data_IF_259392244753
#
_entry.id   IF_259392244753
#
_cell.length_a   1.000
_cell.length_b   1.000
_cell.length_c   1.000
_cell.angle_alpha   90.00
_cell.angle_beta   90.00
_cell.angle_gamma   90.00
#
_symmetry.space_group_name_H-M   'P 1'
#
loop_
_entity.id
_entity.type
_entity.pdbx_description
1 polymer ?
#
# COMPACT_ATOMS: atom_id res chain seq x y z
N UNK A 1 29.46 11.15 45.18
CA UNK A 1 28.31 10.63 45.40
C UNK A 1 26.79 11.37 44.52
N UNK A 2 26.18 10.96 43.92
CA UNK A 2 25.73 9.59 43.01
C UNK A 2 25.68 10.24 41.28
N UNK A 3 26.68 8.92 40.49
CA UNK A 3 26.16 8.23 40.01
C UNK A 3 24.87 8.10 39.17
N UNK A 4 25.55 7.82 37.58
CA UNK A 4 24.99 6.98 36.89
C UNK A 4 23.78 6.96 35.55
N UNK A 5 24.19 6.80 34.16
CA UNK A 5 23.14 6.46 33.26
C UNK A 5 22.71 7.40 32.76
N UNK A 6 22.28 7.68 31.32
CA UNK A 6 23.11 6.67 30.00
C UNK A 6 22.81 7.73 28.60
N UNK A 7 23.06 7.20 27.67
CA UNK A 7 23.24 7.22 26.18
C UNK A 7 21.66 7.35 25.93
N UNK A 8 21.19 8.21 24.95
CA UNK A 8 20.30 7.87 24.00
C UNK A 8 20.39 9.12 23.13
N UNK A 9 21.95 9.45 22.02
CA UNK A 9 21.90 10.35 20.98
C UNK A 9 22.30 9.98 19.89
N UNK A 10 21.55 8.99 19.19
CA UNK A 10 21.67 8.78 17.94
C UNK A 10 20.25 7.79 17.37
N UNK A 11 19.14 8.69 17.06
CA UNK A 11 18.26 7.91 15.88
C UNK A 11 17.46 9.27 15.47
N UNK A 12 17.48 9.12 13.70
CA UNK A 12 16.16 9.58 13.07
C UNK A 12 16.29 10.81 12.69
N UNK A 13 17.28 11.48 12.08
CA UNK A 13 16.22 13.03 11.27
C UNK A 13 16.75 12.44 9.59
N UNK A 14 15.15 11.83 9.01
CA UNK A 14 15.51 12.22 7.24
C UNK A 14 13.99 11.58 7.30
N UNK A 15 12.87 12.22 7.14
CA UNK A 15 12.04 12.52 6.88
C UNK A 15 11.27 13.65 6.72
N UNK A 16 11.57 14.59 6.14
CA UNK A 16 10.80 15.79 5.72
C UNK A 16 11.33 16.34 4.97
N UNK A 17 10.54 17.31 3.96
CA UNK A 17 10.38 17.54 2.43
C UNK A 17 11.46 17.06 1.38
N UNK A 18 10.53 16.41 0.55
CA UNK A 18 9.70 17.76 -0.45
C UNK A 18 8.61 16.91 -0.74
N UNK A 19 7.51 17.46 -0.30
CA UNK A 19 6.05 17.52 -1.33
C UNK A 19 6.06 18.77 -1.73
N UNK A 20 6.58 19.90 -2.79
CA UNK A 20 6.03 20.46 -3.95
C UNK A 20 5.11 20.39 -4.67
N UNK A 21 3.64 20.57 -5.28
CA UNK A 21 3.01 20.60 -5.86
C UNK A 21 4.16 20.27 -7.29
N UNK A 22 3.93 19.76 -8.06
CA UNK A 22 4.26 19.52 -9.76
C UNK A 22 3.01 18.73 -10.56
N UNK A 23 2.42 19.20 -11.03
CA UNK A 23 1.32 18.52 -11.80
C UNK A 23 1.95 18.10 -12.80
N UNK A 24 2.96 16.80 -13.00
CA UNK A 24 3.78 16.76 -13.89
C UNK A 24 3.33 15.19 -14.33
N UNK A 25 2.37 14.95 -15.56
CA UNK A 25 1.92 14.07 -16.02
C UNK A 25 3.63 13.07 -16.42
N UNK A 26 4.33 12.41 -15.91
CA UNK A 26 5.24 11.63 -16.06
C UNK A 26 4.88 9.78 -15.32
N UNK A 27 4.82 9.50 -15.91
CA UNK A 27 4.42 7.75 -15.29
C UNK A 27 4.99 8.03 -13.92
N UNK A 28 4.37 7.80 -12.76
CA UNK A 28 4.50 7.97 -11.78
C UNK A 28 5.51 7.12 -11.51
N UNK A 29 6.40 5.95 -11.29
CA UNK A 29 7.15 5.39 -10.78
C UNK A 29 6.42 4.61 -9.22
N UNK A 30 4.99 4.41 -9.58
CA UNK A 30 4.71 4.06 -8.26
C UNK A 30 5.33 3.27 -7.47
N UNK A 31 5.87 3.81 -6.09
CA UNK A 31 6.50 2.86 -5.21
C UNK A 31 6.14 1.24 -5.01
N UNK A 32 6.45 0.45 -5.91
CA UNK A 32 6.07 -0.56 -5.80
C UNK A 32 6.77 -1.86 -4.37
N UNK A 33 6.38 -3.09 -3.86
CA UNK A 33 7.10 -3.50 -3.18
C UNK A 33 6.11 -5.68 -3.21
N UNK A 34 7.11 -5.87 -2.99
CA UNK A 34 6.85 -7.51 -2.87
C UNK A 34 6.07 -7.88 -1.64
N UNK A 35 4.97 -8.65 -1.94
CA UNK A 35 4.03 -9.36 -1.04
C UNK A 35 4.03 -10.58 -0.85
N UNK A 36 4.25 -10.96 0.46
CA UNK A 36 4.67 -11.95 0.91
C UNK A 36 3.07 -12.47 1.50
N UNK A 37 2.40 -13.42 1.29
CA UNK A 37 1.06 -13.76 1.92
C UNK A 37 1.23 -15.17 3.12
N UNK A 38 0.74 -14.96 4.44
CA UNK A 38 0.75 -15.81 5.48
C UNK A 38 -0.02 -17.34 4.55
N UNK A 39 0.77 -18.50 4.73
CA UNK A 39 0.02 -19.54 3.96
C UNK A 39 -0.49 -19.99 5.39
N UNK A 40 -0.30 -19.89 6.79
CA UNK A 40 -0.66 -21.51 7.55
C UNK A 40 -2.08 -21.93 7.84
N UNK A 41 -2.99 -21.22 7.20
CA UNK A 41 -4.27 -21.56 6.60
C UNK A 41 -4.57 -22.65 5.84
N UNK A 42 -2.84 -22.77 5.03
CA UNK A 42 -3.12 -23.80 3.89
C UNK A 42 -3.45 -25.37 4.28
N UNK A 43 -4.37 -25.61 3.40
CA UNK A 43 -4.63 -27.16 3.68
C UNK A 43 -4.22 -27.98 2.34
N UNK A 44 -3.97 -29.35 2.29
CA UNK A 44 -4.50 -30.15 1.51
C UNK A 44 -5.49 -30.53 0.61
N UNK A 45 -5.02 -29.78 -0.61
CA UNK A 45 -6.22 -29.69 -1.84
C UNK A 45 -5.87 -30.73 -2.84
N UNK A 46 -7.10 -31.39 -3.63
CA UNK A 46 -7.03 -32.32 -4.68
C UNK A 46 -8.44 -32.38 -5.41
N UNK A 47 -8.73 -32.77 -7.13
CA UNK A 47 -9.61 -33.22 -7.41
C UNK A 47 -10.69 -31.50 -7.63
N UNK A 48 -10.04 -30.05 -7.70
CA UNK A 48 -10.80 -29.19 -7.80
C UNK A 48 -11.18 -28.43 -6.57
N UNK A 49 -10.44 -28.51 -5.28
CA UNK A 49 -10.70 -28.44 -4.30
C UNK A 49 -9.97 -27.24 -4.11
N UNK A 50 -9.58 -26.32 -3.16
CA UNK A 50 -8.88 -25.25 -2.72
C UNK A 50 -8.01 -25.53 -1.34
N UNK A 51 -6.57 -25.16 -1.79
CA UNK A 51 -5.30 -25.51 -0.48
C UNK A 51 -4.84 -24.19 0.05
N UNK A 52 -5.77 -23.29 -0.52
CA UNK A 52 -5.41 -21.46 0.50
C UNK A 52 -6.56 -20.47 -0.14
N UNK A 53 -7.26 -19.98 0.67
CA UNK A 53 -7.63 -18.93 0.41
C UNK A 53 -7.38 -17.63 1.00
N UNK A 54 -6.84 -16.47 -0.09
CA UNK A 54 -6.62 -15.09 0.51
C UNK A 54 -7.84 -14.43 0.66
N UNK A 55 -7.97 -13.60 1.20
CA UNK A 55 -9.49 -13.13 1.22
C UNK A 55 -8.60 -11.29 1.13
N UNK A 56 -9.73 -10.40 0.52
CA UNK A 56 -9.44 -9.21 0.54
C UNK A 56 -8.80 -8.46 1.72
N UNK A 57 -8.79 -8.65 2.82
CA UNK A 57 -8.53 -7.75 4.20
C UNK A 57 -6.68 -8.38 3.93
N UNK A 58 -6.54 -9.87 3.34
CA UNK A 58 -4.91 -10.26 3.44
C UNK A 58 -4.41 -9.43 2.43
N UNK A 59 -4.98 -9.54 1.23
CA UNK A 59 -4.48 -8.68 0.02
C UNK A 59 -5.41 -8.65 -0.88
N UNK A 60 -5.30 -6.89 -1.06
CA UNK A 60 -6.19 -6.10 -2.02
C UNK A 60 -5.95 -6.30 -3.25
N UNK A 61 -6.47 -7.06 -4.25
CA UNK A 61 -5.77 -7.36 -5.62
C UNK A 61 -6.05 -6.05 -6.40
N UNK A 62 -6.14 -5.08 -5.75
CA UNK A 62 -6.11 -3.49 -6.77
C UNK A 62 -4.69 -3.04 -6.75
N UNK A 63 -4.29 -3.65 -5.88
CA UNK A 63 -2.62 -3.53 -5.90
C UNK A 63 -1.99 -3.91 -6.79
N UNK A 64 -2.10 -5.06 -7.88
CA UNK A 64 -1.63 -5.87 -8.89
C UNK A 64 -1.49 -4.48 -9.63
N UNK A 65 -0.10 -4.22 -10.42
CA UNK A 65 0.71 -3.73 -11.47
C UNK A 65 0.61 -4.61 -12.85
N UNK A 66 0.42 -3.88 -14.08
CA UNK A 66 0.71 -4.59 -15.18
C UNK A 66 2.17 -5.82 -14.83
N UNK A 67 2.97 -5.25 -14.55
CA UNK A 67 4.74 -6.10 -14.21
C UNK A 67 4.22 -7.14 -12.90
N UNK A 68 3.44 -7.10 -12.33
CA UNK A 68 3.17 -7.80 -11.07
C UNK A 68 2.68 -9.43 -11.40
N UNK A 69 3.46 -10.35 -10.33
CA UNK A 69 3.46 -11.92 -10.98
C UNK A 69 3.40 -12.23 -9.94
N UNK A 70 1.72 -13.45 -9.43
CA UNK A 70 1.75 -13.96 -8.14
C UNK A 70 2.87 -15.49 -8.58
N UNK A 71 3.54 -15.48 -7.24
CA UNK A 71 4.10 -17.12 -7.35
C UNK A 71 3.82 -17.61 -6.51
N UNK A 72 3.71 -19.03 -6.59
CA UNK A 72 2.48 -19.74 -5.98
C UNK A 72 3.92 -21.02 -5.99
N UNK A 73 4.33 -21.49 -4.09
CA UNK A 73 5.40 -22.55 -4.06
C UNK A 73 3.95 -23.36 -3.02
N UNK A 74 4.27 -24.78 -3.67
CA UNK A 74 3.56 -26.09 -3.15
C UNK A 74 4.26 -27.10 -2.79
N UNK A 75 3.99 -28.23 -2.06
CA UNK A 75 4.19 -29.54 -2.28
C UNK A 75 3.12 -30.69 -2.94
N UNK A 76 3.75 -30.96 -3.84
CA UNK A 76 2.93 -32.25 -4.73
C UNK A 76 2.73 -33.66 -3.93
N UNK A 77 1.18 -33.88 -3.88
CA UNK A 77 1.67 -35.64 -3.65
C UNK A 77 0.45 -36.20 -4.68
N UNK A 78 0.62 -37.77 -5.00
CA UNK A 78 -0.41 -38.41 -5.71
C UNK A 78 -0.29 -37.91 -7.38
N UNK A 79 0.89 -37.38 -7.64
CA UNK A 79 1.04 -37.21 -9.23
C UNK A 79 0.36 -38.19 -9.84
N UNK A 80 -0.90 -37.60 -10.89
CA UNK A 80 -1.41 -38.63 -12.30
C UNK A 80 -0.67 -38.00 -13.49
N UNK A 81 0.19 -38.57 -13.80
CA UNK A 81 0.68 -38.35 -14.97
C UNK A 81 -0.28 -38.94 -16.48
N UNK A 82 -1.08 -38.88 -16.36
CA UNK A 82 -2.10 -39.44 -17.43
C UNK A 82 -3.62 -38.12 -17.10
N UNK A 83 -3.17 -37.50 -16.10
CA UNK A 83 -4.18 -36.21 -16.43
C UNK A 83 -4.34 -35.27 -17.03
N UNK A 84 -5.51 -35.00 -17.93
CA UNK A 84 -5.70 -33.81 -19.18
C UNK A 84 -4.53 -32.92 -18.25
N UNK A 85 -4.88 -32.12 -17.45
CA UNK A 85 -3.67 -31.50 -17.05
C UNK A 85 -2.13 -31.33 -16.65
N UNK A 86 -1.83 -30.47 -17.37
CA UNK A 86 -0.33 -29.44 -17.27
C UNK A 86 0.42 -29.54 -16.27
N UNK A 87 -0.81 -28.91 -15.30
CA UNK A 87 -0.15 -28.22 -14.12
C UNK A 87 -1.02 -28.63 -12.47
N UNK A 88 -0.29 -28.64 -11.45
CA UNK A 88 -0.76 -29.23 -10.53
C UNK A 88 -1.47 -28.20 -9.63
N UNK A 89 -1.43 -26.80 -9.79
CA UNK A 89 -1.52 -25.70 -8.98
C UNK A 89 -2.68 -24.71 -10.06
N UNK A 90 -3.80 -24.52 -9.77
CA UNK A 90 -4.71 -23.23 -10.24
C UNK A 90 -4.72 -21.60 -9.43
N UNK A 91 -4.93 -20.79 -9.86
CA UNK A 91 -5.40 -19.38 -9.43
C UNK A 91 -6.80 -19.66 -9.52
N UNK A 92 -7.91 -18.82 -8.40
CA UNK A 92 -8.70 -18.56 -9.24
C UNK A 92 -8.78 -16.84 -8.45
N UNK A 93 -9.88 -16.10 -9.24
CA UNK A 93 -10.05 -14.67 -8.62
C UNK A 93 -11.42 -15.03 -8.98
N UNK A 94 -11.90 -15.17 -7.95
CA UNK A 94 -13.51 -14.57 -7.94
C UNK A 94 -13.87 -12.97 -7.14
N UNK A 95 -15.23 -13.26 -7.63
CA UNK A 95 -16.45 -12.24 -7.42
C UNK A 95 -17.21 -12.34 -6.88
N UNK A 96 -18.25 -11.58 -5.84
CA UNK A 96 -19.95 -11.62 -6.32
C UNK A 96 -20.61 -10.74 -6.94
N UNK A 97 -21.34 -10.49 -7.42
CA UNK A 97 -22.41 -9.34 -7.93
C UNK A 97 -21.36 -8.13 -8.53
N UNK A 98 -20.42 -8.54 -9.51
CA UNK A 98 -19.86 -7.98 -10.48
C UNK A 98 -20.08 -7.30 -11.66
N UNK A 99 -19.86 -6.38 -11.95
CA UNK A 99 -20.30 -5.36 -13.01
C UNK A 99 -19.25 -4.74 -13.63
N UNK A 100 -18.33 -5.02 -13.44
CA UNK A 100 -17.01 -4.74 -13.95
C UNK A 100 -16.30 -5.48 -15.28
N UNK A 101 -17.09 -6.80 -15.28
CA UNK A 101 -16.64 -7.63 -16.36
C UNK A 101 -17.85 -8.54 -17.10
N UNK A 102 -17.97 -8.56 -17.96
CA UNK A 102 -18.99 -9.04 -19.30
C UNK A 102 -18.79 -10.84 -18.69
N UNK A 103 -18.07 -11.34 -18.21
CA UNK A 103 -17.82 -12.49 -18.02
C UNK A 103 -18.13 -13.31 -16.56
N UNK A 104 -18.86 -12.46 -15.97
CA UNK A 104 -20.04 -12.69 -14.72
C UNK A 104 -21.35 -13.03 -15.15
N UNK A 105 -21.67 -14.19 -14.36
CA UNK A 105 -22.83 -14.88 -15.13
C UNK A 105 -23.21 -15.00 -13.60
N UNK A 106 -24.42 -14.44 -13.80
CA UNK A 106 -25.86 -13.71 -12.80
C UNK A 106 -24.83 -13.26 -11.64
N UNK A 107 -24.18 -12.10 -12.05
CA UNK A 107 -23.17 -11.25 -11.64
C UNK A 107 -21.67 -12.06 -10.37
N UNK A 108 -22.21 -13.66 -10.09
CA UNK A 108 -20.43 -14.37 -9.84
C UNK A 108 -18.98 -14.68 -11.29
N UNK A 109 -18.34 -14.10 -10.75
CA UNK A 109 -17.38 -14.47 -11.63
C UNK A 109 -16.41 -15.55 -10.85
N UNK A 110 -15.95 -16.72 -10.93
CA UNK A 110 -15.01 -17.41 -11.01
C UNK A 110 -14.15 -17.67 -12.23
N UNK A 111 -12.83 -16.86 -12.30
CA UNK A 111 -11.74 -16.47 -13.32
C UNK A 111 -10.87 -17.76 -12.45
N UNK A 112 -10.81 -19.09 -13.46
CA UNK A 112 -10.08 -20.16 -13.19
C UNK A 112 -8.72 -19.76 -14.15
N UNK A 113 -7.57 -19.37 -13.53
CA UNK A 113 -5.86 -19.11 -14.61
C UNK A 113 -4.69 -20.29 -14.05
N UNK A 114 -4.46 -20.53 -15.36
CA UNK A 114 -3.28 -21.77 -15.44
C UNK A 114 -2.20 -20.98 -15.32
N UNK A 115 -1.43 -21.37 -14.73
CA UNK A 115 0.18 -20.80 -14.79
C UNK A 115 0.76 -20.38 -16.07
N UNK A 116 1.48 -19.27 -16.10
CA UNK A 116 2.51 -19.44 -17.00
C UNK A 116 3.63 -20.10 -17.40
N UNK A 117 4.17 -19.89 -16.04
CA UNK A 117 5.41 -21.09 -15.73
C UNK A 117 4.84 -21.98 -14.69
N UNK A 118 5.16 -23.28 -14.93
CA UNK A 118 5.67 -24.32 -14.00
C UNK A 118 6.23 -25.92 -13.79
N UNK A 119 6.70 -25.74 -12.60
CA UNK A 119 7.73 -26.56 -12.14
C UNK A 119 6.37 -27.59 -10.94
N UNK A 120 7.26 -28.81 -10.56
CA UNK A 120 6.66 -29.20 -9.56
C UNK A 120 6.01 -29.36 -7.75
N UNK A 121 6.97 -28.04 -8.12
CA UNK A 121 6.77 -27.21 -6.93
C UNK A 121 6.49 -25.34 -6.96
N UNK A 122 6.39 -25.28 -7.88
CA UNK A 122 5.99 -23.89 -7.97
C UNK A 122 5.11 -23.45 -9.83
N UNK A 123 4.01 -22.18 -9.22
CA UNK A 123 3.55 -21.98 -10.73
C UNK A 123 3.41 -20.45 -10.40
N UNK A 124 3.36 -19.66 -11.18
CA UNK A 124 3.82 -18.60 -11.83
C UNK A 124 2.37 -18.04 -12.33
N UNK A 125 1.64 -17.27 -12.42
CA UNK A 125 0.54 -16.40 -12.71
C UNK A 125 1.09 -14.95 -13.25
N UNK A 126 1.25 -14.23 -14.00
CA UNK A 126 0.83 -13.09 -14.81
C UNK A 126 -0.50 -12.21 -14.88
N UNK A 127 -0.28 -10.84 -14.95
CA UNK A 127 -1.25 -9.72 -14.83
C UNK A 127 -2.16 -10.04 -15.71
N UNK A 128 -1.29 -10.30 -17.20
CA UNK A 128 -2.30 -10.78 -18.03
C UNK A 128 -2.98 -11.43 -18.16
N UNK A 129 -2.64 -13.10 -17.68
CA UNK A 129 -3.86 -13.72 -18.10
C UNK A 129 -4.74 -14.38 -16.82
N UNK A 130 -4.33 -13.36 -15.37
CA UNK A 130 -5.16 -12.86 -14.48
C UNK A 130 -6.54 -12.00 -15.44
N UNK A 131 -6.22 -10.79 -15.48
CA UNK A 131 -7.08 -9.85 -16.40
C UNK A 131 -7.90 -10.49 -17.34
N UNK A 132 -7.25 -11.24 -18.34
CA UNK A 132 -7.89 -12.40 -19.67
C UNK A 132 -8.80 -12.76 -18.91
N UNK A 133 -8.51 -14.11 -17.85
CA UNK A 133 -9.56 -14.93 -16.83
C UNK A 133 -10.36 -14.14 -16.33
N UNK A 134 -10.28 -12.67 -15.96
CA UNK A 134 -10.99 -12.18 -14.71
C UNK A 134 -12.13 -11.00 -15.98
N UNK A 135 -11.59 -11.64 -17.21
CA UNK A 135 -12.15 -10.33 -18.25
C UNK A 135 -12.23 -8.59 -18.86
N UNK A 136 -11.25 -8.25 -17.00
CA UNK A 136 -11.60 -7.10 -17.08
C UNK A 136 -9.61 -6.76 -16.25
N UNK A 137 -9.18 -5.75 -16.31
CA UNK A 137 -8.27 -5.48 -15.23
C UNK A 137 -8.54 -4.69 -14.52
N UNK A 138 -9.77 -4.16 -14.35
CA UNK A 138 -10.24 -3.58 -13.12
C UNK A 138 -10.87 -4.70 -11.91
N UNK A 139 -9.83 -4.60 -10.75
CA UNK A 139 -10.01 -5.19 -10.00
C UNK A 139 -10.52 -5.18 -8.39
N UNK A 140 -10.95 -4.13 -8.58
CA UNK A 140 -11.81 -3.68 -7.43
C UNK A 140 -13.00 -4.47 -6.53
N UNK A 141 -13.55 -5.26 -7.79
CA UNK A 141 -14.44 -6.29 -7.55
C UNK A 141 -13.99 -7.42 -6.83
N UNK A 142 -12.50 -7.49 -6.99
CA UNK A 142 -12.57 -9.03 -6.56
C UNK A 142 -12.18 -9.35 -4.95
N UNK A 143 -13.22 -10.31 -4.38
CA UNK A 143 -13.57 -10.45 -3.17
C UNK A 143 -12.34 -11.63 -2.48
N UNK A 144 -12.48 -12.51 -3.34
CA UNK A 144 -10.94 -13.44 -3.09
C UNK A 144 -10.05 -13.79 -4.13
N UNK A 145 -8.76 -13.99 -3.95
CA UNK A 145 -7.79 -15.50 -4.11
C UNK A 145 -7.90 -16.41 -3.82
N UNK A 146 -8.20 -17.48 -4.65
CA UNK A 146 -7.77 -18.76 -4.04
C UNK A 146 -6.85 -19.69 -4.92
N UNK A 147 -5.92 -20.45 -4.16
CA UNK A 147 -4.75 -21.36 -4.75
C UNK A 147 -5.63 -22.91 -4.86
N UNK A 148 -5.79 -23.40 -6.16
CA UNK A 148 -6.70 -24.76 -5.68
C UNK A 148 -5.58 -25.93 -6.66
N UNK A 149 -6.00 -27.23 -5.81
CA UNK A 149 -5.43 -28.17 -6.86
C UNK A 149 -6.02 -28.56 -8.04
N UNK A 150 -5.69 -29.20 -9.13
CA UNK A 150 -5.65 -29.59 -10.60
C UNK A 150 -6.23 -30.95 -9.94
N UNK A 151 -6.57 -31.64 -11.33
CA UNK A 151 -6.63 -33.46 -11.02
C UNK A 151 -5.50 -34.20 -11.12
N UNK A 152 -4.62 -32.83 -11.44
CA UNK A 152 -3.14 -33.49 -11.67
C UNK A 152 -2.34 -34.23 -10.73
N UNK A 153 -2.54 -33.79 -9.68
CA UNK A 153 -1.81 -34.04 -8.07
C UNK A 153 -2.80 -33.38 -7.05
N UNK A 154 -2.46 -34.15 -5.75
CA UNK A 154 -2.77 -33.33 -4.58
C UNK A 154 -1.70 -32.42 -3.76
N UNK A 155 -2.03 -31.27 -3.42
CA UNK A 155 -1.66 -29.95 -3.33
C UNK A 155 -1.64 -29.58 -2.20
N UNK A 156 -0.40 -29.19 -1.30
CA UNK A 156 -0.44 -27.83 -0.38
C UNK A 156 0.50 -26.87 -0.15
N UNK A 157 -0.13 -25.76 -0.13
CA UNK A 157 0.52 -24.54 -0.67
C UNK A 157 1.47 -24.05 0.68
N UNK A 158 2.70 -23.79 0.35
CA UNK A 158 3.95 -23.79 1.32
C UNK A 158 4.64 -22.33 1.28
N UNK A 159 4.07 -21.28 0.12
CA UNK A 159 4.36 -20.14 0.05
C UNK A 159 3.68 -19.17 -1.16
N UNK A 160 3.10 -18.22 -0.79
CA UNK A 160 2.53 -17.41 -2.10
C UNK A 160 3.22 -15.57 -2.06
N UNK A 161 3.78 -15.37 -3.29
CA UNK A 161 4.49 -13.98 -3.65
C UNK A 161 4.14 -13.52 -4.34
N UNK A 162 3.98 -12.19 -4.53
CA UNK A 162 3.18 -11.28 -5.20
C UNK A 162 3.91 -10.49 -5.03
N UNK A 163 4.78 -9.75 -6.75
CA UNK A 163 5.86 -8.87 -6.91
C UNK A 163 5.25 -7.87 -7.45
N UNK A 164 5.61 -7.06 -7.35
CA UNK A 164 5.45 -5.09 -8.06
C UNK A 164 4.15 -4.61 -7.60
N UNK A 165 3.74 -4.85 -6.62
CA UNK A 165 2.43 -4.18 -6.09
C UNK A 165 2.94 -2.84 -5.88
N UNK A 166 1.55 -2.11 -6.12
CA UNK A 166 1.50 -0.90 -5.33
C UNK A 166 1.47 -0.84 -4.09
N UNK A 167 2.50 -0.13 -3.66
CA UNK A 167 2.33 0.20 -1.92
C UNK A 167 0.91 0.58 -0.98
N UNK A 168 0.32 0.05 0.05
CA UNK A 168 0.02 0.53 0.82
C UNK A 168 -0.26 1.58 0.93
N UNK A 169 -1.98 2.30 0.88
CA UNK A 169 -1.69 3.73 1.10
C UNK A 169 -1.66 4.38 2.80
N UNK A 170 -1.31 4.89 3.33
CA UNK A 170 -1.43 5.29 5.05
C UNK A 170 -2.70 5.15 5.68
N UNK A 171 -3.85 5.09 4.46
CA UNK A 171 -5.15 4.66 5.07
C UNK A 171 -5.33 2.84 5.50
N UNK A 172 -4.65 2.24 4.50
CA UNK A 172 -4.60 0.72 4.32
C UNK A 172 -3.60 0.11 5.73
N UNK A 173 -3.11 0.89 5.97
CA UNK A 173 -1.64 0.38 7.09
C UNK A 173 -2.35 0.58 8.66
N UNK A 174 -3.60 1.62 8.60
CA UNK A 174 -4.13 1.91 9.84
C UNK A 174 -5.27 0.34 10.64
N UNK A 175 -5.66 -0.41 9.18
CA UNK A 175 -6.66 -1.40 10.10
C UNK A 175 -5.89 -2.76 10.69
N UNK A 176 -4.60 -2.65 9.90
CA UNK A 176 -4.09 -4.26 11.01
C UNK A 176 -3.25 -4.15 11.75
N UNK A 177 -3.40 -2.87 12.23
CA UNK A 177 -2.16 -2.75 13.98
C UNK A 177 -3.35 -2.72 14.75
N UNK A 178 -4.42 -2.92 14.16
CA UNK A 178 -5.78 -2.98 15.71
C UNK A 178 -6.16 -4.15 16.36
N UNK A 179 -5.37 -5.34 15.78
CA UNK A 179 -5.56 -6.48 16.90
C UNK A 179 -5.12 -6.66 18.27
N UNK A 180 -3.94 -5.27 18.72
CA UNK A 180 -3.80 -5.23 20.02
C UNK A 180 -3.58 -4.20 20.99
N UNK A 181 -3.92 -3.06 20.26
CA UNK A 181 -3.60 -1.37 20.75
C UNK A 181 -5.06 -1.02 21.03
N UNK A 182 -5.59 -0.51 22.02
CA UNK A 182 -6.81 0.12 22.52
C UNK A 182 -7.17 1.28 21.75
N UNK A 183 -8.20 1.27 21.12
CA UNK A 183 -8.73 2.39 19.81
C UNK A 183 -8.38 3.66 20.40
N UNK A 184 -8.88 4.15 21.75
CA UNK A 184 -8.22 5.36 22.68
C UNK A 184 -7.14 5.51 22.19
N UNK A 185 -5.72 5.21 22.29
CA UNK A 185 -4.69 5.16 21.66
C UNK A 185 -4.45 5.78 20.53
N UNK A 186 -5.47 4.90 19.65
CA UNK A 186 -5.34 5.09 18.10
C UNK A 186 -5.82 6.82 17.68
N UNK A 187 -6.81 6.71 18.34
CA UNK A 187 -7.38 8.26 18.33
C UNK A 187 -6.67 9.35 19.00
N UNK A 188 -6.06 9.36 20.08
CA UNK A 188 -5.45 10.36 20.47
C UNK A 188 -3.68 10.43 19.19
N UNK A 189 -3.56 9.44 18.95
CA UNK A 189 -2.37 9.61 18.04
C UNK A 189 -2.90 10.45 16.81
N UNK A 190 -3.79 10.16 16.58
CA UNK A 190 -4.71 10.90 14.71
C UNK A 190 -4.68 12.30 15.13
N UNK A 191 -4.98 12.82 16.50
CA UNK A 191 -5.72 14.21 16.57
C UNK A 191 -4.42 14.67 17.16
N UNK A 192 -3.26 14.11 17.72
CA UNK A 192 -1.92 14.97 18.20
C UNK A 192 -1.26 15.22 16.53
N UNK A 193 -1.25 14.14 15.73
CA UNK A 193 -0.71 14.64 14.28
C UNK A 193 -1.37 15.56 13.28
N UNK A 194 -3.25 15.43 13.67
CA UNK A 194 -3.60 16.72 12.97
C UNK A 194 -2.68 18.02 13.40
N UNK A 195 -3.21 18.33 15.36
CA UNK A 195 -2.98 19.47 15.61
C UNK A 195 -1.28 19.56 15.50
N UNK A 196 -0.71 18.95 15.12
CA UNK A 196 0.69 19.16 14.88
C UNK A 196 0.93 19.84 13.63
N UNK A 197 0.21 19.28 12.74
CA UNK A 197 0.31 19.93 11.25
C UNK A 197 -0.53 21.16 10.96
N UNK A 198 -1.23 21.27 11.82
CA UNK A 198 -2.20 22.80 11.56
C UNK A 198 -1.39 23.68 12.46
N UNK A 199 -0.38 23.58 13.97
CA UNK A 199 0.24 24.33 14.08
C UNK A 199 1.20 24.55 12.99
N UNK A 200 1.64 23.56 12.34
CA UNK A 200 3.34 24.32 11.71
C UNK A 200 2.52 25.03 10.33
N UNK A 201 1.34 24.69 10.08
CA UNK A 201 0.90 25.45 8.80
C UNK A 201 0.70 26.99 9.64
N UNK A 202 -0.15 27.22 10.55
CA UNK A 202 -0.13 28.56 11.09
C UNK A 202 1.51 29.11 11.51
N UNK A 203 2.19 28.40 12.03
CA UNK A 203 3.79 29.16 11.95
C UNK A 203 3.85 29.26 10.60
N UNK A 204 3.81 28.57 9.55
CA UNK A 204 4.82 29.11 8.55
C UNK A 204 3.85 30.70 7.61
N UNK A 205 2.36 30.38 7.89
CA UNK A 205 1.52 32.25 7.83
C UNK A 205 2.29 32.89 8.42
N UNK A 206 2.35 32.38 9.89
CA UNK A 206 2.79 33.63 10.51
C UNK A 206 4.39 33.80 10.01
N UNK A 207 4.86 33.15 9.31
CA UNK A 207 6.24 33.65 9.26
C UNK A 207 6.36 33.85 7.90
N UNK A 208 5.49 33.60 7.11
CA UNK A 208 5.55 34.41 5.43
C UNK A 208 4.73 35.15 5.41
N UNK A 209 3.96 35.93 6.56
CA UNK A 209 3.29 37.47 6.50
C UNK A 209 4.18 37.96 7.02
N UNK A 210 5.85 38.35 6.89
CA UNK A 210 6.41 39.06 7.75
C UNK A 210 6.86 40.24 7.34
N UNK A 211 7.00 39.77 5.86
CA UNK A 211 7.57 41.39 4.74
C UNK A 211 6.56 41.72 4.04
N UNK A 212 6.75 43.44 4.10
CA UNK A 212 5.95 44.38 3.22
C UNK A 212 6.61 44.82 2.10
N UNK A 213 6.16 45.42 1.33
CA UNK A 213 7.08 45.62 0.13
C UNK A 213 6.94 47.42 0.58
N UNK A 214 7.86 48.27 0.86
CA UNK A 214 8.00 49.24 1.11
C UNK A 214 8.39 50.01 -0.40
N UNK A 215 6.88 50.90 -0.90
CA UNK A 215 7.16 51.78 -2.26
C UNK A 215 8.12 52.65 -2.05
N UNK A 216 8.46 53.32 -1.27
CA UNK A 216 9.24 54.37 -0.95
C UNK A 216 10.92 54.43 -0.87
N UNK A 217 10.78 52.88 -0.48
CA UNK A 217 12.58 52.60 -0.55
C UNK A 217 12.74 51.32 -1.53
N UNK A 218 12.05 51.06 -2.38
CA UNK A 218 12.07 50.14 -3.35
C UNK A 218 12.13 48.32 -2.85
N UNK A 219 12.32 48.56 -1.43
CA UNK A 219 12.98 47.20 -1.12
C UNK A 219 11.35 46.33 -0.44
N UNK A 220 12.04 45.46 -0.11
CA UNK A 220 10.87 44.26 0.85
C UNK A 220 11.42 44.74 2.35
N UNK A 221 10.57 44.76 3.21
CA UNK A 221 11.31 44.95 4.83
C UNK A 221 10.20 44.67 5.48
N UNK A 222 10.54 43.87 6.53
CA UNK A 222 10.60 43.24 7.59
C UNK A 222 9.18 44.39 8.49
N UNK A 223 7.57 43.66 8.75
CA UNK A 223 6.61 44.78 9.22
C UNK A 223 6.75 45.21 10.72
N UNK A 224 7.54 44.71 11.46
CA UNK A 224 8.14 44.50 12.66
C UNK A 224 8.65 45.86 12.71
N UNK A 225 9.78 46.27 12.11
CA UNK A 225 10.76 47.68 11.99
C UNK A 225 9.82 48.80 11.24
N UNK A 226 8.50 48.03 10.64
CA UNK A 226 7.90 49.60 10.19
C UNK A 226 7.49 50.38 11.27
N UNK A 227 7.55 50.31 12.13
CA UNK A 227 6.62 51.28 13.22
C UNK A 227 8.04 51.47 14.14
N UNK A 228 8.75 51.10 14.42
CA UNK A 228 10.09 51.69 15.17
C UNK A 228 10.83 53.24 14.87
N UNK A 229 10.62 53.43 13.65
CA UNK A 229 11.14 54.98 13.03
C UNK A 229 10.47 55.89 13.49
N UNK A 230 10.02 56.45 14.25
CA UNK A 230 8.83 57.77 14.55
C UNK A 230 8.88 58.08 15.87
N UNK A 231 9.85 57.48 16.73
CA UNK A 231 9.79 58.04 18.53
C UNK A 231 11.33 58.35 18.65
N UNK A 232 12.04 59.10 18.18
CA UNK A 232 13.27 59.30 18.66
C UNK A 232 13.84 60.74 18.30
N UNK A 233 12.95 62.00 17.73
CA UNK A 233 13.51 63.05 17.57
C UNK A 233 12.52 64.34 18.40
N UNK A 234 12.33 64.12 19.43
CA UNK A 234 11.86 65.32 20.36
C UNK A 234 12.51 65.62 21.83
N UNK A 235 14.13 65.41 22.32
CA UNK A 235 14.14 65.99 22.77
C UNK A 235 15.71 66.77 22.58
N UNK A 236 15.60 67.86 22.17
CA UNK A 236 16.65 69.13 22.06
C UNK A 236 16.11 70.40 21.98
N UNK A 237 15.87 71.08 23.16
CA UNK A 237 15.68 72.38 22.40
C UNK A 237 15.03 73.32 24.41
N UNK A 238 15.94 73.01 25.29
CA UNK A 238 15.97 74.42 25.80
C UNK A 238 17.87 74.50 26.60
#
# INVERSE_FOLDING_TARGET
>A
MKKFLSAAMSAIIACASIFSCTLTAFAEDAETEDVTIDCSSAEAASNWTQSLTIEQGDFNATRLTKDSKIVVTFNSEDVNEKSGNKYSAELIFQSWENTTTSVAQDGAVWAKIAPVEFDETTATYDFESIATAYGTDDFSQVYKIMVGATDRAKITVTGVKITNCKTKTYAEKEEKDSKGTNPIIIVIAVIAGIAIAVVVIVIIMNKKSSEAFDVSTGKFVDKKNLFDESKNDEDEKK
#
